data_IF_246069973774
#
_entry.id   IF_246069973774
#
_cell.length_a   1.000
_cell.length_b   1.000
_cell.length_c   1.000
_cell.angle_alpha   90.00
_cell.angle_beta   90.00
_cell.angle_gamma   90.00
#
_symmetry.space_group_name_H-M   'P 1'
#
loop_
_entity.id
_entity.type
_entity.pdbx_description
1 polymer ?
#
# COMPACT_ATOMS: atom_id res chain seq x y z
N UNK A 1 4.07 -1.45 -9.59
CA UNK A 1 2.90 -1.62 -10.98
C UNK A 1 4.07 -1.70 -12.42
N UNK A 2 3.48 -2.96 -13.27
CA UNK A 2 4.40 -3.60 -14.36
C UNK A 2 4.28 -1.73 -15.25
N UNK A 3 2.98 -1.06 -15.35
CA UNK A 3 2.93 0.17 -16.14
C UNK A 3 4.22 1.37 -15.54
N UNK A 4 4.50 1.36 -14.25
CA UNK A 4 5.42 2.93 -14.14
C UNK A 4 6.50 2.58 -14.43
N UNK A 5 7.29 3.57 -15.72
CA UNK A 5 8.69 2.63 -15.51
C UNK A 5 9.42 3.27 -14.31
N UNK A 6 10.97 2.94 -14.36
CA UNK A 6 11.86 3.06 -13.91
C UNK A 6 12.30 3.90 -12.84
N UNK A 7 12.44 4.66 -14.32
CA UNK A 7 12.81 6.02 -13.82
C UNK A 7 11.99 6.72 -12.81
N UNK A 8 10.45 6.75 -13.20
CA UNK A 8 9.47 7.53 -12.72
C UNK A 8 9.29 6.75 -10.82
N UNK A 9 9.67 5.20 -10.79
CA UNK A 9 9.42 4.98 -9.33
C UNK A 9 10.79 5.29 -8.67
N UNK A 10 12.39 6.04 -9.11
CA UNK A 10 13.33 6.25 -8.11
C UNK A 10 12.95 7.76 -7.71
N UNK A 11 12.05 8.61 -7.94
CA UNK A 11 11.48 9.65 -7.61
C UNK A 11 10.60 9.27 -6.71
N UNK A 12 9.95 8.38 -6.69
CA UNK A 12 8.93 7.99 -5.57
C UNK A 12 9.48 7.35 -4.62
N UNK A 13 10.52 6.21 -4.54
CA UNK A 13 11.22 5.36 -3.51
C UNK A 13 11.86 6.01 -2.65
N UNK A 14 12.90 7.03 -3.44
CA UNK A 14 13.68 8.17 -2.38
C UNK A 14 12.96 8.52 -1.53
N UNK A 15 12.07 9.22 -1.26
CA UNK A 15 11.22 9.84 0.14
C UNK A 15 10.48 8.80 1.08
N UNK A 16 10.70 7.57 0.73
CA UNK A 16 10.21 6.36 1.23
C UNK A 16 10.98 6.11 2.14
N UNK A 17 12.16 6.02 2.31
CA UNK A 17 13.14 5.41 3.24
C UNK A 17 12.91 6.31 4.34
N UNK A 18 13.32 7.30 4.55
CA UNK A 18 12.85 8.28 5.55
C UNK A 18 11.34 7.92 6.64
N UNK A 19 10.47 7.70 5.51
CA UNK A 19 8.97 7.32 6.20
C UNK A 19 8.76 5.56 6.57
N UNK A 20 9.97 4.51 5.75
CA UNK A 20 9.77 3.64 6.75
C UNK A 20 10.66 3.13 7.88
N UNK A 21 11.57 3.73 7.86
CA UNK A 21 12.32 4.64 9.30
C UNK A 21 11.21 5.06 9.97
N UNK A 22 10.83 5.95 10.38
CA UNK A 22 10.11 6.46 11.47
C UNK A 22 8.51 5.46 11.67
N UNK A 23 8.06 4.78 10.40
CA UNK A 23 7.32 3.74 10.91
C UNK A 23 7.76 2.67 11.62
N UNK A 24 8.95 1.95 11.50
CA UNK A 24 9.77 1.22 12.01
C UNK A 24 10.16 1.53 13.35
N UNK A 25 10.77 3.35 14.09
CA UNK A 25 10.65 3.62 14.86
C UNK A 25 9.44 3.60 15.78
N UNK A 26 8.47 4.20 15.92
CA UNK A 26 6.88 4.43 16.11
C UNK A 26 6.47 2.39 16.37
N UNK A 27 6.90 1.70 15.55
CA UNK A 27 6.49 0.57 15.95
C UNK A 27 7.12 -0.17 17.12
N UNK A 28 8.26 0.13 17.09
CA UNK A 28 9.77 -0.04 17.98
C UNK A 28 8.93 0.54 19.55
N UNK A 29 8.10 1.87 19.63
CA UNK A 29 7.52 2.31 20.77
C UNK A 29 6.08 1.94 20.58
N UNK A 30 5.49 0.40 20.36
CA UNK A 30 4.44 0.42 20.68
C UNK A 30 2.98 0.75 19.73
N UNK A 31 3.31 1.70 19.06
CA UNK A 31 2.31 2.79 17.74
C UNK A 31 1.99 1.27 16.26
N UNK A 32 0.60 0.76 16.65
CA UNK A 32 1.01 -0.30 15.54
C UNK A 32 1.04 0.05 14.15
N UNK A 33 1.45 -0.68 13.29
CA UNK A 33 1.82 -0.69 11.92
C UNK A 33 0.65 -0.06 11.09
N UNK A 34 -0.58 -1.04 11.70
CA UNK A 34 -1.84 -1.18 10.60
C UNK A 34 -2.21 0.41 10.39
N UNK A 35 -2.10 0.56 12.11
CA UNK A 35 -2.96 2.38 12.02
C UNK A 35 -2.07 3.31 11.56
N UNK A 36 -0.57 2.95 11.27
CA UNK A 36 -0.04 4.24 10.41
C UNK A 36 -0.17 4.38 9.12
N UNK A 37 -0.21 2.60 8.87
CA UNK A 37 -0.44 2.96 7.12
C UNK A 37 -1.85 3.04 7.06
N UNK A 38 -2.57 2.92 7.42
CA UNK A 38 -4.03 3.74 7.39
C UNK A 38 -3.97 4.93 7.36
N UNK A 39 -3.26 5.60 8.10
CA UNK A 39 -2.54 7.44 8.50
C UNK A 39 -2.04 7.95 7.12
N UNK A 40 -1.50 7.40 7.05
CA UNK A 40 -0.28 7.47 5.25
C UNK A 40 -1.14 7.41 4.55
N UNK A 41 -1.74 6.36 3.87
CA UNK A 41 -2.82 6.40 2.79
C UNK A 41 -3.64 7.54 3.22
N UNK A 42 -4.58 7.83 4.21
CA UNK A 42 -5.06 9.01 4.23
C UNK A 42 -4.58 10.34 4.03
N UNK A 43 -3.70 10.19 4.44
CA UNK A 43 -2.68 11.96 4.40
C UNK A 43 -2.81 11.96 2.58
N UNK A 44 -1.94 10.60 2.27
CA UNK A 44 -1.63 10.69 0.66
C UNK A 44 -2.81 11.47 -0.33
N UNK A 45 -4.27 10.33 -0.43
CA UNK A 45 -5.28 10.84 -0.88
C UNK A 45 -5.65 12.11 -0.66
N UNK A 46 -5.60 12.34 0.69
CA UNK A 46 -5.58 14.35 0.84
C UNK A 46 -5.38 14.87 0.59
N UNK A 47 -3.70 14.73 0.26
CA UNK A 47 -2.76 15.77 -0.23
C UNK A 47 -2.70 15.35 -1.99
N UNK A 48 -3.60 14.07 -2.68
CA UNK A 48 -3.26 14.68 -4.13
C UNK A 48 -4.61 15.04 -4.63
N UNK A 49 -5.86 14.75 -3.39
CA UNK A 49 -6.96 15.21 -4.12
C UNK A 49 -7.18 17.02 -3.69
N UNK A 50 -6.38 17.89 -2.96
CA UNK A 50 -6.25 18.73 -2.85
C UNK A 50 -5.64 19.22 -3.88
N UNK A 51 -4.34 18.45 -5.00
CA UNK A 51 -3.51 19.31 -5.81
C UNK A 51 -3.72 20.05 -7.23
N UNK A 52 -4.85 18.71 -7.91
CA UNK A 52 -5.09 18.88 -9.12
C UNK A 52 -6.16 18.59 -9.80
N UNK A 53 -6.90 17.35 -8.97
CA UNK A 53 -8.60 17.27 -9.60
C UNK A 53 -9.73 16.79 -8.09
N UNK A 54 -10.13 18.52 -7.56
CA UNK A 54 -11.09 17.99 -6.81
C UNK A 54 -12.45 17.81 -7.03
N UNK A 55 -12.65 16.81 -7.74
CA UNK A 55 -13.73 16.16 -7.97
C UNK A 55 -13.89 14.86 -7.91
N UNK A 56 -14.98 14.01 -7.78
CA UNK A 56 -15.23 12.98 -7.65
C UNK A 56 -14.88 11.97 -8.39
N UNK A 57 -14.49 12.00 -9.40
CA UNK A 57 -14.38 11.50 -10.74
C UNK A 57 -12.45 10.98 -10.21
N UNK A 58 -11.72 11.98 -9.58
CA UNK A 58 -10.61 12.02 -9.19
C UNK A 58 -9.75 11.18 -7.67
N UNK A 59 -11.24 11.46 -7.41
CA UNK A 59 -11.18 10.73 -5.88
C UNK A 59 -11.55 9.26 -5.92
N UNK A 60 -12.46 8.68 -7.06
CA UNK A 60 -12.78 7.71 -7.51
C UNK A 60 -11.45 6.88 -8.15
N UNK A 61 -10.75 7.42 -9.05
CA UNK A 61 -9.29 7.20 -9.76
C UNK A 61 -8.13 6.66 -8.42
N UNK A 62 -8.46 7.28 -8.02
CA UNK A 62 -7.59 7.05 -6.25
C UNK A 62 -7.68 6.03 -5.47
N UNK A 63 -8.84 6.08 -5.33
CA UNK A 63 -9.16 4.72 -4.19
C UNK A 63 -9.32 3.33 -5.09
N UNK A 64 -9.90 3.56 -6.67
CA UNK A 64 -9.46 2.43 -6.96
C UNK A 64 -8.05 1.94 -7.05
N UNK A 65 -7.18 3.05 -7.43
CA UNK A 65 -5.65 2.75 -7.25
C UNK A 65 -5.12 2.25 -6.26
N UNK A 66 -5.43 1.90 -5.00
CA UNK A 66 -5.56 1.49 -3.66
C UNK A 66 -5.92 0.27 -3.72
N UNK A 67 -7.13 0.29 -4.14
CA UNK A 67 -8.01 -1.30 -3.75
C UNK A 67 -7.00 -1.94 -5.21
N UNK A 68 -6.36 -1.73 -6.14
CA UNK A 68 -5.96 -2.40 -7.40
C UNK A 68 -4.80 -2.86 -6.21
N UNK A 69 -3.94 -1.90 -5.46
CA UNK A 69 -2.60 -2.28 -4.85
C UNK A 69 -3.00 -3.13 -3.61
N UNK A 70 -3.38 -3.08 -2.72
CA UNK A 70 -4.60 -4.14 -2.06
C UNK A 70 -4.50 -5.35 -2.34
N UNK A 71 -5.06 -5.54 -3.52
CA UNK A 71 -5.23 -7.20 -3.96
C UNK A 71 -3.93 -7.80 -5.05
N UNK A 72 -3.23 -6.81 -5.36
CA UNK A 72 -1.89 -7.09 -5.61
C UNK A 72 -1.11 -7.62 -4.49
N UNK A 73 -0.89 -6.65 -3.26
CA UNK A 73 -0.13 -6.74 -2.11
C UNK A 73 -0.58 -8.32 -1.65
N UNK A 74 -2.04 -8.36 -1.29
CA UNK A 74 -2.49 -10.00 -1.18
C UNK A 74 -1.98 -11.17 -1.99
N UNK A 75 -2.13 -11.11 -3.07
CA UNK A 75 -1.94 -12.30 -4.28
C UNK A 75 -0.63 -12.51 -3.95
N UNK A 76 0.60 -11.52 -3.79
CA UNK A 76 1.84 -11.59 -3.99
C UNK A 76 2.35 -11.82 -2.84
N UNK A 77 1.96 -11.37 -1.49
CA UNK A 77 2.04 -11.54 -0.46
C UNK A 77 1.67 -12.88 0.22
N UNK A 78 0.31 -13.04 1.08
CA UNK A 78 -0.44 -14.13 1.31
C UNK A 78 -0.71 -15.07 0.44
N UNK A 79 -0.87 -15.19 -0.41
CA UNK A 79 -1.03 -15.91 -1.35
C UNK A 79 -0.36 -17.42 -1.05
N UNK A 80 0.97 -17.18 -1.45
CA UNK A 80 2.05 -18.37 -1.32
C UNK A 80 2.14 -18.75 -0.16
N UNK A 81 1.85 -17.97 1.49
CA UNK A 81 1.28 -18.92 2.48
C UNK A 81 0.33 -19.52 2.83
N UNK A 82 -0.91 -19.25 2.03
CA UNK A 82 -2.14 -19.45 1.93
C UNK A 82 -1.91 -21.19 0.95
N UNK A 83 -1.24 -20.67 0.12
CA UNK A 83 -1.09 -22.13 -0.74
C UNK A 83 -0.05 -23.60 0.31
N UNK A 84 0.60 -22.47 1.02
CA UNK A 84 1.62 -23.71 1.82
C UNK A 84 0.30 -23.83 3.01
N UNK A 85 -0.49 -23.29 3.24
CA UNK A 85 -1.23 -23.91 4.37
C UNK A 85 -2.18 -24.92 3.55
N UNK A 86 -2.77 -24.32 2.51
CA UNK A 86 -3.40 -25.97 2.01
C UNK A 86 -2.93 -26.59 2.07
N UNK A 87 -1.98 -26.80 1.23
CA UNK A 87 -1.09 -28.26 1.27
C UNK A 87 -1.11 -28.81 2.18
N UNK A 88 -1.10 -28.51 3.23
CA UNK A 88 -0.83 -28.86 5.09
C UNK A 88 -1.81 -29.55 5.61
N UNK A 89 -3.11 -28.52 5.55
CA UNK A 89 -4.11 -28.39 6.00
C UNK A 89 -5.34 -29.12 5.86
N UNK A 90 -5.35 -29.29 3.88
CA UNK A 90 -6.39 -29.32 3.27
C UNK A 90 -6.76 -27.88 2.58
N UNK A 91 -7.12 -27.98 1.68
CA UNK A 91 -8.09 -26.74 0.51
C UNK A 91 -9.07 -26.42 0.94
N UNK A 92 -10.14 -25.23 1.34
CA UNK A 92 -11.27 -25.10 1.17
C UNK A 92 -12.10 -25.50 0.02
N UNK A 93 -11.45 -25.75 -1.20
CA UNK A 93 -12.08 -26.14 -2.33
C UNK A 93 -11.55 -26.83 -3.14
#
# INVERSE_FOLDING_TARGET
>A
MPYLKQEDRVRLVDPLTDLIDAICINEANGVGVAGQVNFIISVLVNSLWQGTKANYAGLNELIGAIECAKLEIYRRLAGPYEEKAAKRNGDVF
#
